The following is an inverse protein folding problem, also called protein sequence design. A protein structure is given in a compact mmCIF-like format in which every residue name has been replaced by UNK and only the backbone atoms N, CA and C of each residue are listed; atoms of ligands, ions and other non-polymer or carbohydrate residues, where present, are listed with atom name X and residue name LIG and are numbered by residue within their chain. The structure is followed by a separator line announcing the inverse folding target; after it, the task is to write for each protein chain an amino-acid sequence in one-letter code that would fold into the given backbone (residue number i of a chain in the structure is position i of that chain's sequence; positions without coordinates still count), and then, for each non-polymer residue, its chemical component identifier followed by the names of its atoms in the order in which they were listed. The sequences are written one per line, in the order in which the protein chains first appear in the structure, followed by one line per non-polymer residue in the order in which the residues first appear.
data_IF_502918843272
#
_entry.id   IF_502918843272
#
_cell.length_a   1.000
_cell.length_b   1.000
_cell.length_c   1.000
_cell.angle_alpha   90.00
_cell.angle_beta   90.00
_cell.angle_gamma   90.00
#
_symmetry.space_group_name_H-M   'P 1'
#
loop_
_entity.id
_entity.type
_entity.pdbx_description
1 polymer ?
#
# COMPACT_ATOMS: atom_id res chain seq x y z
N UNK A 1 33.91 8.42 29.74
CA UNK A 1 33.93 8.40 28.12
C UNK A 1 33.60 6.84 27.75
N UNK A 2 32.09 7.06 27.49
CA UNK A 2 31.03 5.94 26.97
C UNK A 2 29.81 6.88 26.38
N UNK A 3 29.20 7.31 25.99
CA UNK A 3 28.32 6.16 24.72
C UNK A 3 28.13 6.60 23.42
N UNK A 4 28.75 6.02 22.48
CA UNK A 4 28.52 6.69 20.73
C UNK A 4 27.45 5.61 20.48
N UNK A 5 27.47 4.03 21.29
CA UNK A 5 26.71 3.38 21.06
C UNK A 5 24.57 3.27 20.73
N UNK A 6 24.26 4.32 21.43
CA UNK A 6 22.91 4.67 21.56
C UNK A 6 22.45 5.25 19.94
N UNK A 7 23.55 6.05 19.42
CA UNK A 7 23.08 6.80 18.16
C UNK A 7 23.01 6.63 17.18
N UNK A 8 23.85 5.32 16.77
CA UNK A 8 23.58 4.59 15.69
C UNK A 8 22.64 3.53 15.60
N UNK A 9 22.04 2.97 16.67
CA UNK A 9 20.86 2.49 16.74
C UNK A 9 19.50 2.96 16.59
N UNK A 10 19.42 3.93 17.15
CA UNK A 10 18.70 4.74 16.58
C UNK A 10 18.33 5.49 15.52
N UNK A 11 19.23 6.19 14.78
CA UNK A 11 19.39 6.39 13.08
C UNK A 11 19.11 5.32 12.08
N UNK A 12 19.52 3.66 12.48
CA UNK A 12 19.02 2.53 11.76
C UNK A 12 17.35 2.48 12.12
N UNK A 13 17.05 2.45 13.21
CA UNK A 13 15.63 2.21 13.53
C UNK A 13 15.03 3.37 13.03
N UNK A 14 15.28 4.61 12.69
CA UNK A 14 14.34 5.61 12.47
C UNK A 14 14.08 5.60 10.93
N UNK A 15 15.58 5.02 10.06
CA UNK A 15 15.40 4.95 8.47
C UNK A 15 14.67 3.93 8.06
N UNK A 16 14.06 2.48 8.97
CA UNK A 16 13.84 1.70 8.89
C UNK A 16 12.23 1.98 8.93
N UNK A 17 11.69 2.73 10.38
CA UNK A 17 10.43 3.50 9.78
C UNK A 17 10.38 4.19 8.66
N UNK A 18 10.77 5.10 8.22
CA UNK A 18 10.50 5.85 7.04
C UNK A 18 10.57 5.39 6.15
N UNK A 19 10.99 4.11 5.60
CA UNK A 19 10.91 3.31 4.54
C UNK A 19 9.67 2.97 4.90
N UNK A 20 9.41 2.38 6.06
CA UNK A 20 8.11 1.89 6.16
C UNK A 20 6.64 2.38 6.17
N UNK A 21 6.77 3.52 6.56
CA UNK A 21 6.14 4.74 5.69
C UNK A 21 5.68 5.06 4.35
N UNK A 22 7.12 5.12 3.99
CA UNK A 22 6.57 5.51 2.13
C UNK A 22 6.20 4.44 1.66
N UNK A 23 6.84 2.91 2.21
CA UNK A 23 5.61 1.90 1.46
C UNK A 23 4.79 1.82 1.63
N UNK A 24 3.79 2.15 2.95
CA UNK A 24 2.38 2.02 3.25
C UNK A 24 1.63 3.52 2.56
N UNK A 25 2.41 4.62 2.34
CA UNK A 25 1.99 5.55 1.43
C UNK A 25 1.70 5.19 0.06
N UNK A 26 2.91 4.38 -0.48
CA UNK A 26 2.88 4.15 -1.92
C UNK A 26 2.04 3.20 -2.40
N UNK A 27 1.68 2.00 -1.28
CA UNK A 27 0.62 0.89 -1.27
C UNK A 27 -0.63 1.39 -1.38
N UNK A 28 -1.01 2.63 -0.53
CA UNK A 28 -2.00 3.09 -0.04
C UNK A 28 -2.49 4.07 -1.56
N UNK A 29 -1.08 4.92 -1.70
CA UNK A 29 -1.87 5.89 -3.34
C UNK A 29 -1.84 4.55 -4.52
N UNK A 30 -1.66 3.22 -4.88
CA UNK A 30 -1.75 2.57 -5.56
C UNK A 30 -3.21 1.90 -6.18
N UNK A 31 -3.76 1.16 -4.38
CA UNK A 31 -4.75 1.49 -3.80
C UNK A 31 -5.94 2.35 -4.54
N UNK A 32 -5.53 3.48 -4.14
CA UNK A 32 -6.57 4.51 -4.84
C UNK A 32 -6.69 4.82 -6.37
N UNK A 33 -5.35 4.31 -6.50
CA UNK A 33 -5.26 4.89 -8.42
C UNK A 33 -6.37 3.19 -9.50
N UNK A 34 -6.29 2.27 -8.47
CA UNK A 34 -6.73 1.30 -8.87
C UNK A 34 -8.35 1.81 -8.17
N UNK A 35 -8.80 1.77 -7.67
CA UNK A 35 -10.03 1.99 -7.17
C UNK A 35 -10.56 3.26 -8.36
N UNK A 36 -9.93 4.60 -8.83
CA UNK A 36 -10.47 5.43 -9.98
C UNK A 36 -10.46 4.24 -11.14
N UNK A 37 -9.06 3.78 -11.50
CA UNK A 37 -9.25 3.56 -12.91
C UNK A 37 -10.35 2.28 -13.02
N UNK A 38 -10.68 1.38 -11.95
CA UNK A 38 -11.31 0.52 -12.25
C UNK A 38 -13.19 0.60 -12.00
N UNK A 39 -13.04 1.46 -10.85
CA UNK A 39 -14.73 2.02 -10.46
C UNK A 39 -15.22 3.60 -10.91
N UNK A 40 -14.29 4.63 -10.54
CA UNK A 40 -14.60 5.72 -11.23
C UNK A 40 -14.48 5.98 -12.87
N UNK A 41 -13.48 5.74 -13.30
CA UNK A 41 -13.20 5.87 -14.82
C UNK A 41 -14.79 5.10 -15.42
N UNK A 42 -15.51 3.97 -15.28
CA UNK A 42 -16.19 3.44 -16.17
C UNK A 42 -17.29 4.06 -15.85
N UNK A 43 -17.34 4.60 -14.32
CA UNK A 43 -18.79 5.31 -13.99
C UNK A 43 -18.88 6.27 -14.69
N UNK A 44 -18.09 7.21 -14.68
CA UNK A 44 -17.80 8.55 -15.77
C UNK A 44 -17.99 8.24 -17.00
N UNK A 45 -16.96 7.76 -17.57
CA UNK A 45 -17.24 7.54 -19.15
C UNK A 45 -18.99 7.10 -19.53
N UNK A 46 -19.80 6.40 -18.39
CA UNK A 46 -20.72 6.03 -18.59
C UNK A 46 -20.94 4.19 -18.97
N UNK A 47 -20.16 3.35 -18.68
CA UNK A 47 -19.47 2.30 -19.85
C UNK A 47 -19.76 1.31 -18.12
N UNK A 48 -20.57 1.67 -17.39
CA UNK A 48 -21.17 0.25 -16.48
C UNK A 48 -21.33 -1.08 -16.99
N UNK A 49 -20.32 -1.99 -16.13
CA UNK A 49 -20.42 -3.31 -17.29
C UNK A 49 -20.29 -4.36 -15.14
N UNK A 50 -21.55 -4.76 -15.07
CA UNK A 50 -21.63 -5.51 -13.49
C UNK A 50 -20.72 -6.65 -13.95
N UNK A 51 -20.33 -7.05 -15.01
CA UNK A 51 -19.41 -8.19 -14.89
C UNK A 51 -17.76 -7.75 -14.72
N UNK A 52 -17.23 -6.55 -15.00
CA UNK A 52 -15.85 -5.62 -14.90
C UNK A 52 -16.12 -5.17 -13.68
N UNK A 53 -16.95 -4.80 -12.73
CA UNK A 53 -16.77 -4.30 -11.70
C UNK A 53 -16.62 -5.41 -10.77
N UNK A 54 -17.67 -6.88 -10.85
CA UNK A 54 -17.50 -8.05 -10.44
C UNK A 54 -15.96 -8.13 -10.04
N UNK A 55 -15.37 -8.58 -11.48
CA UNK A 55 -13.69 -9.08 -11.40
C UNK A 55 -12.89 -7.99 -11.21
N UNK A 56 -13.32 -6.96 -11.38
CA UNK A 56 -12.34 -5.75 -10.55
C UNK A 56 -12.40 -5.75 -9.21
N UNK A 57 -13.56 -5.94 -8.26
CA UNK A 57 -13.59 -6.02 -7.02
C UNK A 57 -13.05 -7.46 -6.67
N UNK A 58 -12.72 -8.24 -7.03
CA UNK A 58 -12.30 -9.80 -6.71
C UNK A 58 -10.68 -9.51 -7.06
N UNK A 59 -9.83 -8.71 -7.98
CA UNK A 59 -8.78 -8.35 -8.29
C UNK A 59 -8.29 -7.63 -7.24
N UNK A 60 -9.39 -6.56 -6.84
CA UNK A 60 -9.07 -5.15 -5.47
C UNK A 60 -8.91 -5.94 -4.15
N UNK A 61 -9.24 -7.24 -3.66
CA UNK A 61 -9.58 -7.55 -2.96
C UNK A 61 -8.22 -8.50 -2.72
N UNK A 62 -7.40 -9.03 -3.64
CA UNK A 62 -6.54 -9.84 -3.97
C UNK A 62 -5.50 -8.97 -3.85
N UNK A 63 -5.52 -7.77 -4.18
CA UNK A 63 -4.49 -7.15 -4.00
C UNK A 63 -4.46 -6.35 -2.73
N UNK A 64 -5.56 -5.48 -2.31
CA UNK A 64 -5.37 -5.72 -0.62
C UNK A 64 -4.98 -6.85 0.53
N UNK A 65 -5.41 -7.72 0.07
CA UNK A 65 -4.76 -9.24 0.42
C UNK A 65 -3.46 -9.34 1.00
N UNK A 66 -2.36 -8.94 -0.70
CA UNK A 66 -1.06 -9.03 -0.97
C UNK A 66 -0.17 -7.50 -0.23
N UNK A 67 -1.04 -6.33 -0.46
CA UNK A 67 -0.72 -5.42 0.30
C UNK A 67 -0.95 -5.79 2.54
N UNK A 68 -1.30 -6.18 2.60
CA UNK A 68 -1.68 -6.51 4.00
C UNK A 68 -0.69 -7.71 3.95
N UNK A 69 -0.14 -8.34 3.33
CA UNK A 69 0.67 -9.75 3.45
C UNK A 69 2.16 -8.80 3.48
N UNK A 70 2.29 -8.08 2.69
CA UNK A 70 3.36 -7.40 2.44
C UNK A 70 3.71 -6.45 3.72
N UNK A 71 2.74 -5.59 3.93
CA UNK A 71 2.98 -4.65 4.97
C UNK A 71 3.42 -5.79 6.21
N UNK A 72 2.57 -6.54 6.44
CA UNK A 72 2.60 -7.43 7.92
C UNK A 72 3.92 -8.00 7.96
N UNK A 73 4.56 -8.62 6.47
CA UNK A 73 6.55 -9.28 6.63
C UNK A 73 7.04 -8.07 6.72
N UNK A 74 6.63 -7.01 6.49
CA UNK A 74 7.90 -5.63 6.87
C UNK A 74 7.50 -5.17 8.35
N UNK A 75 6.19 -5.55 8.69
CA UNK A 75 6.70 -5.05 10.38
C UNK A 75 7.46 -6.08 11.40
N UNK A 76 7.13 -7.64 10.98
CA UNK A 76 8.59 -8.44 11.69
C UNK A 76 9.67 -8.07 10.67
#
# INVERSE_FOLDING_TARGET
MTEPALQDSGLGKASRNEKRKAVATLLNALAVAIFISTFLQPLLSGGFNLARTVWGFGGFIVFQGALHYVLSRVED
#
